data_IF_651613562725
#
_entry.id   IF_651613562725
#
_cell.length_a   1.000
_cell.length_b   1.000
_cell.length_c   1.000
_cell.angle_alpha   90.00
_cell.angle_beta   90.00
_cell.angle_gamma   90.00
#
_symmetry.space_group_name_H-M   'P 1'
#
loop_
_entity.id
_entity.type
_entity.pdbx_description
1 polymer ?
#
# COMPACT_ATOMS: atom_id res chain seq x y z
N UNK A 1 33.92 -14.41 5.43
CA UNK A 1 35.00 -13.79 5.04
C UNK A 1 35.38 -12.33 5.77
N UNK A 2 36.26 -12.27 6.01
CA UNK A 2 36.47 -10.60 6.63
C UNK A 2 38.04 -10.56 5.87
N UNK A 3 37.60 -8.74 5.52
CA UNK A 3 38.60 -8.40 4.88
C UNK A 3 39.39 -7.22 5.87
N UNK A 4 40.71 -7.14 6.37
CA UNK A 4 41.27 -6.40 6.46
C UNK A 4 42.15 -5.15 6.09
N UNK A 5 41.56 -4.10 5.53
CA UNK A 5 42.24 -2.95 5.09
C UNK A 5 43.22 -1.83 5.58
N UNK A 6 44.23 -1.62 4.89
CA UNK A 6 45.49 -0.39 5.73
C UNK A 6 44.99 0.91 6.19
N UNK A 7 43.59 1.36 5.53
CA UNK A 7 42.88 2.36 5.90
C UNK A 7 41.89 2.44 5.81
N UNK A 8 40.95 3.44 7.08
CA UNK A 8 39.63 3.20 7.74
C UNK A 8 39.09 4.71 6.86
N UNK A 9 39.33 5.16 6.37
CA UNK A 9 38.77 6.46 5.80
C UNK A 9 37.54 6.15 4.58
N UNK A 10 36.34 5.62 4.77
CA UNK A 10 35.69 4.18 4.30
C UNK A 10 34.21 4.80 3.38
N UNK A 11 33.91 6.24 3.37
CA UNK A 11 32.59 6.25 3.12
C UNK A 11 32.52 6.17 1.38
N UNK A 12 33.71 5.33 0.65
CA UNK A 12 33.07 5.06 -0.76
C UNK A 12 33.60 3.24 -0.65
N UNK A 13 34.27 3.08 0.13
CA UNK A 13 34.52 1.60 -0.27
C UNK A 13 33.49 0.31 -0.68
N UNK A 14 32.67 0.58 -0.08
CA UNK A 14 31.58 -0.06 -0.60
C UNK A 14 30.21 0.29 -0.80
N UNK A 15 30.19 1.93 -1.07
CA UNK A 15 29.24 2.40 -1.74
C UNK A 15 29.72 2.95 -3.35
N UNK A 16 30.51 2.15 -3.70
CA UNK A 16 31.03 2.55 -5.31
C UNK A 16 30.71 0.97 -5.44
N UNK A 17 30.49 1.12 -7.70
CA UNK A 17 30.63 -0.21 -8.05
C UNK A 17 31.72 -0.63 -8.19
N UNK A 18 33.07 0.39 -8.35
CA UNK A 18 34.49 -0.11 -8.48
C UNK A 18 34.97 0.39 -7.20
N UNK A 19 35.76 -0.71 -6.67
CA UNK A 19 36.58 -0.22 -4.99
C UNK A 19 37.50 0.71 -6.02
N UNK A 20 37.81 1.62 -5.00
CA UNK A 20 39.33 2.27 -4.70
C UNK A 20 40.47 1.80 -5.41
N UNK A 21 41.33 2.02 -6.11
CA UNK A 21 42.50 1.54 -6.92
C UNK A 21 43.66 1.24 -5.57
N UNK A 22 43.84 2.32 -4.62
CA UNK A 22 45.00 2.48 -3.62
C UNK A 22 44.46 1.58 -2.90
N UNK A 23 42.85 0.60 -2.22
CA UNK A 23 43.29 -0.20 -1.45
C UNK A 23 43.60 -1.71 -1.14
N UNK A 24 44.24 -1.85 -0.10
CA UNK A 24 45.77 -2.48 -0.30
C UNK A 24 44.73 -4.12 1.21
N UNK A 25 44.43 -4.68 0.44
CA UNK A 25 44.21 -5.81 1.24
C UNK A 25 45.05 -6.42 2.27
N UNK A 26 45.44 -6.21 3.49
CA UNK A 26 46.62 -6.70 4.41
C UNK A 26 46.11 -8.39 4.82
N UNK A 27 45.11 -8.63 5.05
CA UNK A 27 44.59 -10.04 5.45
C UNK A 27 43.14 -10.47 4.84
N UNK A 28 43.23 -11.28 4.73
CA UNK A 28 42.11 -12.19 3.96
C UNK A 28 41.85 -14.03 4.84
N UNK A 29 40.37 -13.56 5.61
CA UNK A 29 40.19 -14.57 6.58
C UNK A 29 38.64 -15.41 6.06
N UNK A 30 38.85 -17.04 6.01
CA UNK A 30 37.86 -17.58 5.38
C UNK A 30 37.30 -18.37 7.01
N UNK A 31 36.06 -18.33 6.98
CA UNK A 31 35.27 -19.10 8.10
C UNK A 31 34.87 -20.37 7.16
N UNK A 32 34.95 -21.53 7.79
CA UNK A 32 34.96 -22.79 7.15
C UNK A 32 33.38 -23.10 7.79
N UNK A 33 32.54 -22.36 8.40
CA UNK A 33 31.67 -22.99 9.29
C UNK A 33 30.84 -21.55 8.89
N UNK A 34 29.29 -21.56 9.09
CA UNK A 34 28.82 -20.76 9.09
C UNK A 34 27.21 -20.73 7.97
N UNK A 35 26.35 -20.39 8.68
CA UNK A 35 24.82 -20.27 7.62
C UNK A 35 24.26 -18.73 7.62
N UNK A 36 23.74 -18.57 6.25
CA UNK A 36 23.43 -17.36 5.84
C UNK A 36 21.70 -17.85 6.32
N UNK A 37 21.35 -16.76 6.58
CA UNK A 37 19.35 -16.72 6.63
C UNK A 37 19.55 -15.50 6.44
N UNK A 38 18.89 -15.45 5.23
CA UNK A 38 18.18 -13.98 4.15
C UNK A 38 16.67 -14.57 4.36
N UNK A 39 16.02 -13.34 5.05
CA UNK A 39 14.36 -13.11 5.10
C UNK A 39 13.81 -12.72 4.70
N UNK A 40 12.80 -12.44 3.58
CA UNK A 40 11.97 -11.42 3.13
C UNK A 40 11.02 -11.36 3.03
N UNK A 41 10.15 -10.09 3.61
CA UNK A 41 8.92 -9.50 4.12
C UNK A 41 8.59 -9.18 3.28
N UNK A 42 7.56 -9.47 2.80
CA UNK A 42 6.39 -8.58 1.95
C UNK A 42 5.21 -7.94 2.81
N UNK A 43 5.02 -6.92 2.40
CA UNK A 43 4.01 -5.35 3.22
C UNK A 43 2.95 -5.49 1.86
N UNK A 44 1.62 -5.44 1.63
CA UNK A 44 1.05 -5.17 0.42
C UNK A 44 0.14 -4.14 1.02
N UNK A 45 -0.22 -3.19 0.21
CA UNK A 45 -1.35 -1.96 0.43
C UNK A 45 -1.66 -1.49 -0.60
N UNK A 46 -3.40 -0.47 -0.54
CA UNK A 46 -3.27 0.08 -1.74
C UNK A 46 -2.82 1.47 -1.97
N UNK A 47 -2.54 2.15 -0.95
CA UNK A 47 -2.11 3.31 -0.75
C UNK A 47 -3.03 4.60 -0.73
N UNK A 48 -4.51 3.91 -0.56
CA UNK A 48 -5.89 4.78 -0.60
C UNK A 48 -5.46 6.27 0.45
N UNK A 49 -4.65 6.14 1.57
CA UNK A 49 -4.73 6.96 2.73
C UNK A 49 -5.51 6.57 3.85
N UNK A 50 -6.30 5.41 3.52
CA UNK A 50 -6.01 4.65 4.64
C UNK A 50 -5.13 3.60 4.96
N UNK A 51 -5.05 3.62 6.40
CA UNK A 51 -4.02 2.59 6.85
C UNK A 51 -4.37 1.35 7.03
N UNK A 52 -3.69 0.16 6.66
CA UNK A 52 -4.43 -1.07 6.77
C UNK A 52 -5.05 -1.72 8.11
N UNK A 53 -4.01 -1.31 9.05
CA UNK A 53 -4.31 -1.56 10.57
C UNK A 53 -5.83 -0.37 10.80
N UNK A 54 -6.53 0.52 9.64
CA UNK A 54 -7.69 0.80 10.13
C UNK A 54 -9.11 0.38 9.08
N UNK A 55 -8.50 -0.37 8.40
CA UNK A 55 -9.57 -1.79 7.49
C UNK A 55 -9.83 -2.86 8.02
N UNK A 56 -9.36 -2.87 9.53
CA UNK A 56 -10.01 -4.04 10.23
C UNK A 56 -11.46 -3.58 10.98
N UNK A 57 -12.25 -3.57 10.08
CA UNK A 57 -13.79 -2.81 10.09
C UNK A 57 -13.79 -4.02 11.33
N UNK A 58 -14.06 -4.68 11.14
CA UNK A 58 -14.65 -5.67 12.56
C UNK A 58 -13.52 -6.25 13.98
N UNK A 59 -12.33 -5.48 13.46
CA UNK A 59 -11.74 -5.43 14.79
C UNK A 59 -10.91 -7.07 15.33
N UNK A 60 -11.01 -7.86 14.43
CA UNK A 60 -10.43 -9.50 14.97
C UNK A 60 -9.27 -9.46 14.31
N UNK A 61 -8.39 -8.37 14.10
CA UNK A 61 -7.23 -8.66 13.10
C UNK A 61 -6.69 -9.32 12.64
N UNK A 62 -7.85 -9.65 11.88
CA UNK A 62 -7.42 -10.48 9.93
C UNK A 62 -7.74 -9.66 9.26
N UNK A 63 -7.15 -8.56 8.64
CA UNK A 63 -7.76 -7.61 7.39
C UNK A 63 -8.21 -8.48 5.95
N UNK A 64 -7.96 -9.45 5.76
CA UNK A 64 -8.50 -10.38 4.72
C UNK A 64 -10.16 -11.15 4.95
N UNK A 65 -10.68 -10.60 5.63
CA UNK A 65 -11.84 -10.90 6.07
C UNK A 65 -12.90 -9.65 5.83
N UNK A 66 -12.41 -8.43 5.90
CA UNK A 66 -12.68 -7.23 5.83
C UNK A 66 -12.97 -6.73 3.91
N UNK A 67 -14.27 -7.42 3.37
CA UNK A 67 -14.29 -6.84 2.19
C UNK A 67 -15.88 -6.41 2.13
N UNK A 68 -15.87 -5.26 2.02
CA UNK A 68 -16.76 -4.42 1.74
C UNK A 68 -17.91 -4.53 0.57
N UNK A 69 -17.33 -4.34 -0.74
CA UNK A 69 -18.04 -4.44 -1.63
C UNK A 69 -18.50 -5.86 -2.25
N UNK A 70 -17.48 -6.84 -1.63
CA UNK A 70 -17.97 -8.33 -2.00
C UNK A 70 -17.15 -8.63 -2.99
N UNK A 71 -16.00 -8.44 -3.89
CA UNK A 71 -15.66 -8.68 -5.16
C UNK A 71 -14.18 -9.18 -4.77
N UNK A 72 -14.12 -9.66 -4.04
CA UNK A 72 -12.81 -10.87 -3.41
C UNK A 72 -11.07 -10.19 -3.39
N UNK A 73 -11.32 -9.06 -3.17
CA UNK A 73 -10.09 -7.92 -2.47
C UNK A 73 -10.52 -7.72 -1.70
N UNK A 74 -9.33 -8.11 0.02
CA UNK A 74 -9.81 -7.30 0.85
C UNK A 74 -9.45 -5.44 1.02
N UNK A 75 -10.08 -4.81 1.88
CA UNK A 75 -10.17 -3.50 1.74
C UNK A 75 -8.88 -2.63 1.64
N UNK A 76 -7.89 -3.24 2.62
CA UNK A 76 -6.28 -2.84 2.72
C UNK A 76 -5.62 -3.30 1.41
N UNK A 77 -6.25 -4.28 0.78
CA UNK A 77 -5.62 -3.93 -0.89
C UNK A 77 -6.56 -3.48 -2.06
N UNK A 78 -7.73 -3.20 -1.93
CA UNK A 78 -8.64 -2.23 -2.82
C UNK A 78 -8.80 -0.83 -2.47
N UNK A 79 -8.32 -0.06 -3.59
CA UNK A 79 -8.17 1.72 -3.89
C UNK A 79 -9.99 1.94 -3.96
N UNK A 80 -10.98 1.26 -3.82
CA UNK A 80 -12.55 1.65 -4.03
C UNK A 80 -12.85 0.86 -2.95
N UNK A 81 -13.61 0.76 -1.82
CA UNK A 81 -13.75 -0.25 -1.24
C UNK A 81 -15.25 -0.45 -1.11
N UNK A 82 -15.90 0.11 -1.29
CA UNK A 82 -17.16 -0.03 -1.45
C UNK A 82 -17.81 0.12 -3.00
N UNK A 83 -16.63 0.01 -4.04
CA UNK A 83 -16.92 -0.42 -5.47
C UNK A 83 -17.68 0.08 -5.98
N UNK A 84 -17.79 1.51 -5.95
CA UNK A 84 -18.92 2.64 -6.43
C UNK A 84 -18.51 3.34 -7.50
N UNK A 85 -17.04 3.23 -7.83
CA UNK A 85 -16.12 3.94 -8.64
C UNK A 85 -15.77 5.40 -8.16
N UNK A 86 -15.53 5.69 -7.50
CA UNK A 86 -15.09 6.65 -6.47
C UNK A 86 -14.18 6.14 -5.31
N UNK A 87 -12.68 6.40 -5.65
CA UNK A 87 -11.67 5.83 -5.05
C UNK A 87 -11.97 6.24 -3.47
N UNK A 88 -11.97 5.71 -2.78
CA UNK A 88 -11.61 5.60 -0.72
C UNK A 88 -10.55 6.84 -0.41
N UNK A 89 -9.76 7.37 -1.25
CA UNK A 89 -9.06 8.49 -0.95
C UNK A 89 -9.40 9.61 -1.46
N UNK A 90 -10.74 9.33 -2.32
CA UNK A 90 -11.05 11.18 -2.87
C UNK A 90 -12.39 10.80 -2.24
N UNK A 91 -13.06 9.96 -1.79
CA UNK A 91 -13.72 10.04 -0.54
C UNK A 91 -13.82 10.89 0.41
N UNK A 92 -12.79 11.35 0.90
CA UNK A 92 -12.17 11.82 2.00
C UNK A 92 -12.36 10.92 3.77
N UNK A 93 -11.81 10.15 3.40
CA UNK A 93 -12.11 9.30 4.80
C UNK A 93 -11.14 9.93 6.08
N UNK A 94 -10.17 10.95 5.91
CA UNK A 94 -9.39 11.41 6.49
C UNK A 94 -9.19 12.87 6.52
N UNK A 95 -10.44 13.54 6.39
CA UNK A 95 -10.35 15.31 6.21
C UNK A 95 -9.09 15.44 6.71
N UNK A 96 -8.89 15.40 7.74
CA UNK A 96 -7.99 16.52 9.29
C UNK A 96 -6.56 15.89 8.78
N UNK A 97 -6.50 14.31 8.59
CA UNK A 97 -5.10 14.07 7.94
C UNK A 97 -4.16 13.47 9.58
N UNK A 98 -5.07 13.44 10.65
CA UNK A 98 -4.54 12.43 11.88
C UNK A 98 -4.19 11.15 12.11
N UNK A 99 -5.11 10.71 10.96
CA UNK A 99 -5.01 8.61 10.91
C UNK A 99 -6.12 8.51 11.89
N UNK A 100 -7.34 9.38 12.10
CA UNK A 100 -8.41 8.96 12.35
C UNK A 100 -9.62 8.94 11.39
N UNK A 101 -10.36 7.98 11.21
CA UNK A 101 -12.03 8.00 10.52
C UNK A 101 -12.85 8.65 11.31
N UNK A 102 -12.42 8.93 12.62
CA UNK A 102 -14.16 9.81 13.36
C UNK A 102 -14.50 10.79 12.30
N UNK A 103 -13.86 11.57 11.49
CA UNK A 103 -14.14 12.93 10.90
C UNK A 103 -14.46 12.53 9.28
N UNK A 104 -14.41 11.18 9.02
CA UNK A 104 -14.94 10.93 7.79
C UNK A 104 -16.25 11.20 7.00
N UNK A 105 -16.10 11.60 5.83
CA UNK A 105 -17.26 12.05 4.93
C UNK A 105 -18.57 11.13 5.66
N UNK A 106 -19.54 11.58 5.10
CA UNK A 106 -21.14 10.59 5.56
C UNK A 106 -22.13 11.90 5.14
N UNK A 107 -22.52 11.71 3.81
CA UNK A 107 -22.53 12.14 3.05
C UNK A 107 -24.40 12.76 3.32
N UNK A 108 -25.32 10.95 3.68
CA UNK A 108 -26.44 11.36 3.86
C UNK A 108 -26.64 11.17 5.57
N UNK A 109 -25.75 10.69 6.21
CA UNK A 109 -25.53 11.35 7.34
C UNK A 109 -26.49 9.39 8.13
N UNK A 110 -26.40 8.79 7.42
CA UNK A 110 -27.05 7.32 7.98
C UNK A 110 -26.16 6.49 9.12
N UNK A 111 -24.73 6.77 8.97
CA UNK A 111 -23.99 6.47 9.90
C UNK A 111 -22.91 5.45 9.51
N UNK A 112 -22.70 5.51 8.24
CA UNK A 112 -21.64 4.58 6.81
C UNK A 112 -21.19 5.96 6.76
N UNK A 113 -19.61 5.54 5.95
CA UNK A 113 -19.09 6.77 5.42
C UNK A 113 -18.73 6.60 4.38
N UNK A 114 -18.67 7.55 3.33
CA UNK A 114 -18.81 7.34 1.99
C UNK A 114 -18.07 6.50 1.30
N UNK A 115 -16.71 6.08 1.97
CA UNK A 115 -16.10 5.15 1.50
C UNK A 115 -16.44 4.12 1.82
N UNK A 116 -17.39 3.60 2.43
CA UNK A 116 -17.77 2.19 3.12
C UNK A 116 -19.61 1.81 2.70
N UNK A 117 -19.70 3.10 2.08
CA UNK A 117 -21.16 3.04 0.88
C UNK A 117 -21.39 3.75 -0.04
N UNK A 118 -21.68 2.34 -1.14
CA UNK A 118 -22.18 2.36 -2.44
C UNK A 118 -23.10 3.55 -3.11
N UNK A 119 -23.89 4.18 -2.34
CA UNK A 119 -25.20 4.76 -2.38
C UNK A 119 -25.23 6.05 -1.71
N UNK A 120 -23.92 7.09 -1.69
CA UNK A 120 -23.26 8.13 -0.75
C UNK A 120 -24.47 8.69 -0.12
N UNK A 121 -25.53 9.12 -1.17
CA UNK A 121 -26.27 10.55 -1.19
C UNK A 121 -27.79 9.98 -0.53
N UNK A 122 -27.34 8.55 0.00
CA UNK A 122 -28.61 7.78 0.01
C UNK A 122 -29.95 8.38 -0.32
N UNK A 123 -30.04 8.65 -2.22
CA UNK A 123 -31.12 8.41 -2.81
C UNK A 123 -31.55 7.29 -2.97
N UNK A 124 -31.03 6.22 -3.32
CA UNK A 124 -31.19 5.01 -3.99
C UNK A 124 -30.76 4.79 -5.16
N UNK A 125 -30.35 5.73 -5.93
CA UNK A 125 -29.36 5.20 -6.96
C UNK A 125 -28.02 5.21 -6.57
N UNK A 126 -27.22 3.68 -6.73
CA UNK A 126 -25.87 3.43 -6.66
C UNK A 126 -24.93 4.74 -7.04
N UNK A 127 -24.28 4.93 -6.15
CA UNK A 127 -22.79 5.90 -7.19
C UNK A 127 -22.60 5.93 -8.10
N UNK A 128 -22.02 4.57 -8.39
CA UNK A 128 -21.41 3.88 -9.83
C UNK A 128 -22.32 3.94 -10.50
N UNK A 129 -23.85 4.25 -10.38
CA UNK A 129 -24.79 4.04 -11.57
C UNK A 129 -24.48 5.82 -11.57
N UNK A 130 -24.37 6.44 -11.51
CA UNK A 130 -24.51 8.22 -11.48
C UNK A 130 -23.80 8.60 -12.43
N UNK A 131 -23.01 7.31 -13.21
CA UNK A 131 -22.16 8.26 -14.52
C UNK A 131 -23.21 8.67 -15.42
N UNK A 132 -22.46 9.76 -16.09
CA UNK A 132 -23.11 10.29 -17.45
C UNK A 132 -23.06 8.62 -18.56
N UNK A 133 -23.25 9.40 -19.94
CA UNK A 133 -23.29 8.28 -20.54
C UNK A 133 -21.96 8.49 -21.61
N UNK A 134 -20.91 9.07 -21.00
CA UNK A 134 -19.40 8.95 -21.20
C UNK A 134 -19.00 7.12 -20.65
N UNK A 135 -19.41 7.11 -19.78
CA UNK A 135 -18.78 5.70 -19.21
C UNK A 135 -17.30 5.46 -18.82
N UNK A 136 -16.86 6.75 -17.89
CA UNK A 136 -15.34 6.80 -17.69
C UNK A 136 -15.10 6.27 -16.44
N UNK A 137 -16.05 5.02 -15.73
CA UNK A 137 -15.80 5.20 -14.57
C UNK A 137 -15.64 5.74 -13.36
N UNK A 138 -15.99 6.86 -13.69
CA UNK A 138 -15.67 8.06 -12.30
C UNK A 138 -16.70 9.13 -11.97
N UNK A 139 -17.85 8.92 -11.43
CA UNK A 139 -19.30 9.22 -10.69
C UNK A 139 -18.80 10.88 -10.72
N UNK A 140 -17.69 11.00 -10.14
CA UNK A 140 -16.88 12.21 -9.14
C UNK A 140 -16.99 13.47 -10.35
N UNK A 141 -17.04 13.49 -11.38
CA UNK A 141 -16.69 14.31 -12.31
C UNK A 141 -18.68 14.29 -13.34
N UNK A 142 -19.02 13.63 -12.88
CA UNK A 142 -20.58 13.67 -13.10
C UNK A 142 -21.85 14.81 -12.89
N UNK A 143 -21.81 16.11 -13.23
CA UNK A 143 -23.09 17.13 -12.73
C UNK A 143 -23.80 17.23 -13.80
N UNK A 144 -24.57 17.13 -13.39
CA UNK A 144 -25.86 17.35 -14.09
C UNK A 144 -26.39 18.90 -14.17
N UNK A 145 -25.98 19.45 -12.64
CA UNK A 145 -26.10 20.60 -12.25
C UNK A 145 -24.98 21.37 -11.37
N UNK A 146 -24.46 22.15 -12.39
CA UNK A 146 -23.04 22.69 -11.73
C UNK A 146 -23.32 23.71 -10.27
N UNK A 147 -24.12 24.14 -10.31
CA UNK A 147 -24.56 24.78 -8.90
C UNK A 147 -24.59 23.82 -7.50
N UNK A 148 -25.04 22.56 -7.67
CA UNK A 148 -24.90 21.38 -6.76
C UNK A 148 -23.95 20.58 -6.36
N UNK A 149 -22.71 20.64 -7.44
CA UNK A 149 -21.91 19.84 -7.44
C UNK A 149 -21.72 18.49 -7.89
N UNK A 150 -21.00 17.47 -7.83
CA UNK A 150 -21.20 16.19 -8.37
C UNK A 150 -22.36 15.28 -7.93
N UNK A 151 -22.98 14.76 -8.65
CA UNK A 151 -24.65 14.20 -9.03
C UNK A 151 -24.38 13.02 -7.85
N UNK A 152 -23.48 12.02 -7.61
CA UNK A 152 -23.47 11.34 -6.66
C UNK A 152 -23.11 12.02 -5.34
N UNK A 153 -23.31 13.05 -4.87
CA UNK A 153 -23.17 13.51 -3.74
C UNK A 153 -24.07 14.37 -3.39
N UNK A 154 -25.83 14.43 -4.08
CA UNK A 154 -26.45 15.02 -3.94
C UNK A 154 -28.37 14.15 -4.57
N UNK A 155 -28.82 14.16 -3.42
CA UNK A 155 -30.06 13.29 -3.43
C UNK A 155 -30.84 14.08 -4.34
N UNK A 156 -31.01 15.01 -5.19
CA UNK A 156 -31.95 15.39 -5.83
C UNK A 156 -31.65 15.33 -7.22
N UNK A 157 -30.52 14.34 -7.78
CA UNK A 157 -30.28 14.08 -8.89
C UNK A 157 -30.21 12.66 -8.72
N UNK A 158 -31.35 12.57 -9.12
CA UNK A 158 -31.39 10.90 -9.06
C UNK A 158 -31.09 10.01 -10.68
N UNK A 159 -30.60 10.42 -11.40
CA UNK A 159 -30.30 10.17 -12.99
C UNK A 159 -29.24 8.68 -12.73
N UNK A 160 -29.87 7.70 -13.18
CA UNK A 160 -29.22 6.80 -13.44
C UNK A 160 -28.73 6.04 -15.04
N UNK A 161 -27.69 5.83 -15.00
CA UNK A 161 -27.11 4.89 -16.36
C UNK A 161 -25.62 4.19 -15.90
N UNK A 162 -27.02 3.13 -15.81
CA UNK A 162 -26.02 1.82 -15.32
C UNK A 162 -24.34 1.58 -15.83
N UNK A 163 -23.60 1.89 -14.43
CA UNK A 163 -21.93 1.26 -14.91
C UNK A 163 -22.04 0.20 -15.73
N UNK A 164 -20.71 0.18 -16.21
CA UNK A 164 -20.25 -1.03 -17.27
C UNK A 164 -19.24 -1.34 -17.14
N UNK A 165 -18.41 -1.04 -15.82
CA UNK A 165 -16.81 -1.75 -15.45
C UNK A 165 -16.82 -1.34 -14.02
N UNK A 166 -15.90 -1.73 -13.09
CA UNK A 166 -15.45 -1.39 -12.01
C UNK A 166 -14.11 -0.94 -12.39
N UNK A 167 -13.48 0.50 -11.71
CA UNK A 167 -12.13 0.69 -11.95
C UNK A 167 -10.88 -0.13 -11.77
N UNK A 168 -9.60 0.18 -12.35
CA UNK A 168 -8.34 -0.45 -11.94
C UNK A 168 -7.76 -0.03 -10.78
N UNK A 169 -7.83 -0.72 -9.80
CA UNK A 169 -7.04 -1.31 -8.51
C UNK A 169 -5.36 -1.15 -8.83
N UNK A 170 -5.27 -0.80 -7.59
CA UNK A 170 -3.64 -0.79 -7.64
C UNK A 170 -2.94 -1.11 -6.36
N UNK A 171 -2.53 -2.48 -6.15
CA UNK A 171 -2.05 -3.22 -5.13
C UNK A 171 -0.34 -2.98 -5.11
N UNK A 172 0.67 -1.80 -3.97
CA UNK A 172 1.33 -1.80 -3.85
C UNK A 172 2.35 -2.98 -3.09
N UNK A 173 3.23 -3.14 -3.44
CA UNK A 173 4.57 -4.38 -2.68
C UNK A 173 5.53 -3.49 -2.23
N UNK A 174 5.45 -3.83 -0.74
CA UNK A 174 7.40 -3.04 -0.17
C UNK A 174 7.72 -4.47 0.22
N UNK A 175 9.11 -4.77 -0.10
CA UNK A 175 10.30 -5.92 0.53
C UNK A 175 10.87 -5.33 1.79
N UNK A 176 10.85 -5.54 2.76
CA UNK A 176 12.15 -5.74 3.68
C UNK A 176 12.83 -6.80 3.83
N UNK A 177 14.42 -6.71 3.43
CA UNK A 177 14.90 -8.11 3.37
C UNK A 177 15.90 -7.89 4.59
N UNK A 178 16.02 -8.74 5.16
CA UNK A 178 16.74 -9.06 6.60
C UNK A 178 18.14 -10.30 6.16
N UNK A 179 19.22 -9.76 6.66
CA UNK A 179 20.56 -10.45 6.67
C UNK A 179 20.70 -10.99 7.82
N UNK A 180 21.04 -12.88 8.17
CA UNK A 180 21.94 -12.82 9.69
C UNK A 180 22.75 -13.87 9.02
N UNK A 181 23.80 -13.91 9.76
CA UNK A 181 25.40 -14.83 9.44
C UNK A 181 25.11 -15.55 10.85
N UNK A 182 24.94 -16.76 10.97
CA UNK A 182 25.01 -17.58 12.16
C UNK A 182 26.19 -18.89 12.13
N UNK A 183 27.03 -18.79 13.40
CA UNK A 183 27.96 -19.89 13.31
C UNK A 183 29.48 -19.53 12.97
N UNK A 184 29.37 -18.51 12.37
CA UNK A 184 30.67 -17.52 11.87
C UNK A 184 31.89 -18.38 12.98
N UNK A 185 33.30 -19.12 12.22
CA UNK A 185 33.77 -19.23 13.23
C UNK A 185 35.55 -18.72 12.35
N UNK A 186 35.83 -17.18 12.90
CA UNK A 186 37.11 -16.22 12.34
C UNK A 186 37.90 -16.47 13.68
N UNK A 187 39.56 -16.76 13.45
CA UNK A 187 40.58 -16.52 14.33
C UNK A 187 40.56 -15.58 15.34
N UNK A 188 39.50 -14.43 14.78
CA UNK A 188 39.48 -12.79 15.61
C UNK A 188 38.05 -12.39 15.80
N UNK A 189 37.30 -12.96 15.34
CA UNK A 189 36.15 -12.86 15.51
C UNK A 189 35.53 -14.38 16.10
N UNK A 190 34.68 -14.71 17.47
CA UNK A 190 34.07 -15.27 18.35
C UNK A 190 32.61 -14.78 18.29
N UNK A 191 31.60 -14.78 17.15
CA UNK A 191 30.36 -14.34 17.51
C UNK A 191 29.45 -15.39 16.82
N UNK A 192 28.60 -15.89 17.94
CA UNK A 192 27.66 -16.90 17.39
C UNK A 192 26.56 -16.20 16.29
N UNK A 193 26.36 -14.89 16.47
CA UNK A 193 25.25 -14.56 15.40
C UNK A 193 25.82 -12.91 14.43
N UNK A 194 25.73 -12.75 13.67
CA UNK A 194 26.04 -11.50 12.97
C UNK A 194 24.75 -10.63 12.09
N UNK A 195 24.63 -9.67 12.28
CA UNK A 195 23.26 -9.17 11.90
C UNK A 195 23.20 -8.21 10.63
N UNK A 196 23.43 -8.44 9.92
CA UNK A 196 23.93 -7.48 8.85
C UNK A 196 22.93 -6.12 8.69
N UNK A 197 21.70 -6.22 9.56
CA UNK A 197 20.67 -4.90 9.78
C UNK A 197 19.40 -5.89 8.67
N UNK A 198 18.38 -4.55 7.83
CA UNK A 198 17.11 -5.01 7.50
C UNK A 198 18.20 -3.55 5.91
N UNK A 199 17.66 -4.35 4.97
CA UNK A 199 17.69 -3.54 3.23
C UNK A 199 16.22 -2.89 3.34
N UNK A 200 15.67 -1.88 3.38
CA UNK A 200 14.66 -1.23 2.13
C UNK A 200 15.11 -0.51 1.59
N UNK A 201 14.50 -0.78 -0.11
CA UNK A 201 14.84 0.45 -1.13
C UNK A 201 13.54 0.52 -2.03
N UNK A 202 13.44 1.78 -2.33
CA UNK A 202 12.38 1.98 -3.12
C UNK A 202 12.48 0.86 -4.45
N UNK A 203 13.62 0.86 -5.28
CA UNK A 203 13.78 0.41 -6.07
C UNK A 203 13.47 -1.64 -5.83
N UNK A 204 13.06 -2.08 -4.85
CA UNK A 204 12.50 -3.22 -4.84
C UNK A 204 10.85 -3.10 -4.61
N UNK A 205 10.59 -1.84 -4.17
CA UNK A 205 8.80 -1.84 -4.69
C UNK A 205 8.51 -1.92 -5.86
N UNK A 206 7.26 -2.54 -5.99
CA UNK A 206 6.86 -3.01 -7.25
C UNK A 206 5.03 -2.27 -7.24
N UNK A 207 4.10 -2.46 -7.67
CA UNK A 207 2.94 -2.47 -7.81
C UNK A 207 2.20 -3.50 -9.23
N UNK A 208 1.02 -3.96 -8.70
CA UNK A 208 0.37 -4.71 -9.99
C UNK A 208 -1.05 -3.98 -9.56
N UNK A 209 -1.78 -3.93 -11.01
CA UNK A 209 -2.57 -3.55 -11.38
C UNK A 209 -3.94 -4.85 -11.34
N UNK A 210 -4.77 -4.22 -10.78
CA UNK A 210 -6.02 -5.84 -10.77
C UNK A 210 -7.48 -4.56 -11.34
N UNK A 211 -8.38 -5.45 -12.28
CA UNK A 211 -9.46 -4.71 -12.08
C UNK A 211 -10.56 -6.12 -11.84
N UNK A 212 -11.49 -5.50 -11.04
CA UNK A 212 -12.50 -6.79 -10.66
C UNK A 212 -13.27 -7.38 -11.64
N UNK A 213 -14.25 -8.32 -11.44
CA UNK A 213 -14.91 -8.39 -12.71
C UNK A 213 -16.56 -7.91 -12.06
N UNK A 214 -17.04 -7.45 -12.71
CA UNK A 214 -18.04 -6.50 -13.04
C UNK A 214 -19.68 -7.54 -12.85
#
# INVERSE_FOLDING_TARGET
LSVIFNELDCPNLFCNDIPPSDIIITNDLESTTGEVVITTELTEDDNDTVLAELEDINGNGDLNDDDTDGDGIPNYLDSDDDGDNILTRDEKPDPNKDNSLNDAQDTDGDGITDYLDSDDDGDGTLTRDEENYSQDQNPANDVTNSELGADYLNPQVFSSVPATAYREHSIFETYVITMIINNISLPNISQDVFNFGKLTDNALSTSRKFTPEF
#
